data_IF_616023597977
#
_entry.id   IF_616023597977
#
_cell.length_a   1.000
_cell.length_b   1.000
_cell.length_c   1.000
_cell.angle_alpha   90.00
_cell.angle_beta   90.00
_cell.angle_gamma   90.00
#
_symmetry.space_group_name_H-M   'P 1'
#
loop_
_entity.id
_entity.type
_entity.pdbx_description
1 polymer ?
#
# COMPACT_ATOMS: atom_id res chain seq x y z
N UNK A 1 -17.51 7.86 1.04
CA UNK A 1 -17.91 7.05 -0.17
C UNK A 1 -17.02 7.45 -1.32
N UNK A 2 -16.01 7.17 -2.32
CA UNK A 2 -15.50 7.40 -3.41
C UNK A 2 -16.64 7.52 -4.94
N UNK A 3 -15.74 8.10 -5.07
CA UNK A 3 -16.71 8.54 -6.74
C UNK A 3 -15.70 8.42 -7.72
N UNK A 4 -16.80 7.14 -8.44
CA UNK A 4 -15.98 7.17 -9.40
C UNK A 4 -15.73 7.96 -10.88
N UNK A 5 -14.92 8.86 -11.44
CA UNK A 5 -14.72 9.66 -12.04
C UNK A 5 -15.16 8.78 -13.45
N UNK A 6 -16.28 8.51 -14.07
CA UNK A 6 -16.31 7.84 -14.80
C UNK A 6 -16.34 7.88 -16.37
N UNK A 7 -15.50 9.25 -16.66
CA UNK A 7 -15.54 9.89 -17.89
C UNK A 7 -13.43 9.98 -18.29
N UNK A 8 -12.95 9.59 -17.73
CA UNK A 8 -11.37 9.33 -17.97
C UNK A 8 -10.86 8.44 -19.15
N UNK A 9 -10.56 9.33 -20.23
CA UNK A 9 -10.51 8.48 -21.52
C UNK A 9 -9.16 7.95 -21.32
N UNK A 10 -9.19 6.33 -21.63
CA UNK A 10 -7.57 6.13 -21.68
C UNK A 10 -6.14 6.53 -21.45
N UNK A 11 -6.33 7.90 -22.39
CA UNK A 11 -5.47 8.70 -22.66
C UNK A 11 -5.14 9.20 -21.19
N UNK A 12 -5.67 9.60 -20.40
CA UNK A 12 -6.06 10.32 -19.29
C UNK A 12 -4.87 9.33 -18.48
N UNK A 13 -5.56 8.47 -18.16
CA UNK A 13 -5.01 7.25 -17.38
C UNK A 13 -3.50 6.60 -17.79
N UNK A 14 -3.41 6.47 -19.32
CA UNK A 14 -2.27 6.74 -19.10
C UNK A 14 -0.87 7.40 -19.03
N UNK A 15 -1.49 8.89 -19.58
CA UNK A 15 -0.47 9.51 -18.91
C UNK A 15 -0.27 9.59 -17.39
N UNK A 16 -1.11 9.42 -16.50
CA UNK A 16 -1.06 8.95 -15.22
C UNK A 16 -0.23 7.43 -14.71
N UNK A 17 -0.66 6.71 -15.15
CA UNK A 17 0.64 5.59 -15.26
C UNK A 17 1.86 5.24 -15.69
N UNK A 18 2.29 6.25 -16.73
CA UNK A 18 3.60 6.34 -17.33
C UNK A 18 4.31 7.13 -16.08
N UNK A 19 3.96 7.97 -15.49
CA UNK A 19 4.95 8.29 -14.15
C UNK A 19 4.93 7.86 -13.04
N UNK A 20 4.35 6.42 -12.68
CA UNK A 20 4.03 5.89 -11.44
C UNK A 20 5.43 4.82 -11.84
N UNK A 21 6.05 4.45 -10.91
CA UNK A 21 7.14 3.40 -10.87
C UNK A 21 6.80 1.92 -10.82
N UNK A 22 5.48 1.92 -10.16
CA UNK A 22 5.30 0.35 -10.63
C UNK A 22 5.25 0.04 -11.91
N UNK A 23 4.46 0.44 -13.20
CA UNK A 23 4.86 0.47 -14.43
C UNK A 23 6.27 0.39 -14.98
N UNK A 24 7.05 1.20 -14.76
CA UNK A 24 8.30 1.02 -15.51
C UNK A 24 8.52 -0.33 -15.95
N UNK A 25 8.14 -1.55 -15.50
CA UNK A 25 8.50 -2.78 -15.76
C UNK A 25 7.76 -2.83 -17.70
N UNK A 26 6.54 -2.86 -17.63
CA UNK A 26 5.50 -2.56 -18.57
C UNK A 26 5.99 -2.02 -19.60
N UNK A 27 5.90 -2.59 -20.78
CA UNK A 27 5.62 -1.56 -22.11
C UNK A 27 4.68 -1.16 -22.74
N UNK A 28 4.86 -0.22 -23.58
CA UNK A 28 4.03 0.41 -23.96
C UNK A 28 2.75 -0.06 -24.18
N UNK A 29 2.58 -1.03 -24.74
CA UNK A 29 1.29 -1.79 -25.05
C UNK A 29 0.83 -2.32 -24.06
N UNK A 30 1.46 -2.68 -23.05
CA UNK A 30 0.77 -3.43 -21.72
C UNK A 30 0.32 -2.71 -20.70
N UNK A 31 1.09 -0.92 -20.83
CA UNK A 31 0.27 0.41 -20.14
C UNK A 31 -0.98 0.22 -20.80
N UNK A 32 -1.03 0.47 -21.79
CA UNK A 32 -2.19 0.92 -23.18
C UNK A 32 -3.32 -0.30 -22.27
N UNK A 33 -2.88 -1.53 -22.24
CA UNK A 33 -3.80 -2.38 -21.91
C UNK A 33 -4.46 -2.35 -20.77
N UNK A 34 -3.96 -2.06 -19.66
CA UNK A 34 -4.07 -1.23 -18.49
C UNK A 34 -5.03 -0.26 -18.38
N UNK A 35 -4.87 1.01 -19.44
CA UNK A 35 -6.03 2.39 -19.21
C UNK A 35 -7.18 1.73 -20.09
N UNK A 36 -7.04 0.98 -20.93
CA UNK A 36 -8.50 0.85 -22.06
C UNK A 36 -9.35 -0.14 -20.94
N UNK A 37 -8.52 -1.23 -20.14
CA UNK A 37 -9.51 -1.85 -19.30
C UNK A 37 -9.67 -1.08 -17.73
N UNK A 38 -9.09 0.20 -17.79
CA UNK A 38 -9.04 0.69 -16.12
C UNK A 38 -10.28 1.60 -16.39
N UNK A 39 -11.60 1.43 -16.35
CA UNK A 39 -12.44 2.30 -16.39
C UNK A 39 -12.43 2.67 -14.91
N UNK A 40 -12.05 2.31 -14.16
CA UNK A 40 -11.93 2.61 -12.31
C UNK A 40 -11.18 3.14 -11.76
N UNK A 41 -10.76 4.51 -12.00
CA UNK A 41 -10.18 5.73 -11.54
C UNK A 41 -11.08 6.17 -10.77
N UNK A 42 -10.79 5.96 -9.21
CA UNK A 42 -11.45 6.47 -8.15
C UNK A 42 -11.11 7.65 -7.38
N UNK A 43 -11.88 8.65 -6.98
CA UNK A 43 -11.84 9.63 -6.28
C UNK A 43 -11.69 9.96 -5.22
N UNK A 44 -11.30 9.74 -4.09
CA UNK A 44 -11.73 10.38 -2.85
C UNK A 44 -11.11 11.17 -2.11
N UNK A 45 -11.97 12.22 -1.54
CA UNK A 45 -11.43 13.21 -0.82
C UNK A 45 -11.19 12.95 0.37
N UNK A 46 -10.43 13.87 1.08
CA UNK A 46 -9.65 13.61 2.52
C UNK A 46 -10.73 13.11 3.73
N UNK A 47 -10.27 12.29 4.28
CA UNK A 47 -10.12 11.36 4.97
C UNK A 47 -11.33 9.96 5.10
N UNK A 48 -11.79 10.36 4.01
CA UNK A 48 -12.90 9.15 2.76
C UNK A 48 -11.55 7.72 3.10
N UNK A 49 -12.59 6.74 3.60
CA UNK A 49 -12.39 5.17 3.66
C UNK A 49 -11.95 4.84 2.23
N UNK A 50 -11.11 4.53 1.61
CA UNK A 50 -11.07 3.69 0.24
C UNK A 50 -11.17 2.06 1.05
N UNK A 51 -10.68 1.80 1.52
CA UNK A 51 -10.39 0.33 2.07
C UNK A 51 -10.91 0.12 3.87
N UNK A 52 -11.71 -0.82 4.34
CA UNK A 52 -11.75 -1.15 5.58
C UNK A 52 -11.57 -2.52 5.94
N UNK A 53 -10.62 -2.22 6.97
CA UNK A 53 -10.30 -3.83 7.50
C UNK A 53 -11.76 -4.67 7.63
N UNK A 54 -11.69 -5.75 7.55
CA UNK A 54 -12.72 -6.73 7.92
C UNK A 54 -13.44 -6.92 6.45
N UNK A 55 -13.45 -5.96 5.23
CA UNK A 55 -13.82 -6.31 3.65
C UNK A 55 -13.57 -7.38 3.22
N UNK A 56 -14.53 -7.45 2.50
CA UNK A 56 -14.20 -9.18 1.25
C UNK A 56 -14.03 -8.44 -0.04
N UNK A 57 -14.04 -7.20 -0.86
CA UNK A 57 -13.56 -7.10 -1.61
C UNK A 57 -12.62 -7.07 -2.12
N UNK A 58 -11.96 -7.95 -3.50
CA UNK A 58 -11.19 -8.64 -3.96
C UNK A 58 -10.53 -7.89 -4.66
N UNK A 59 -9.95 -6.61 -4.97
CA UNK A 59 -9.47 -5.54 -5.55
C UNK A 59 -8.19 -5.21 -4.99
N UNK A 60 -7.07 -5.15 -5.87
CA UNK A 60 -5.86 -3.92 -5.76
C UNK A 60 -6.20 -2.77 -5.76
N UNK A 61 -5.31 -1.67 -5.31
CA UNK A 61 -5.52 0.02 -5.68
C UNK A 61 -3.65 0.11 -5.77
N UNK A 62 -4.04 1.24 -6.71
CA UNK A 62 -2.87 1.48 -7.22
C UNK A 62 -3.16 2.98 -6.71
N UNK A 63 -2.28 4.07 -6.01
CA UNK A 63 -2.42 5.20 -5.39
C UNK A 63 -1.74 6.30 -6.78
N UNK A 64 -2.51 7.25 -7.67
CA UNK A 64 -2.36 7.56 -8.69
C UNK A 64 -1.64 9.04 -8.15
N UNK A 65 -2.29 9.97 -6.99
CA UNK A 65 -2.81 11.10 -6.44
C UNK A 65 -2.71 11.04 -5.51
N UNK A 66 -2.02 12.15 -4.43
CA UNK A 66 -2.28 12.35 -3.13
C UNK A 66 -1.71 11.51 -2.23
N UNK A 67 -2.02 11.16 -1.18
CA UNK A 67 -1.33 10.65 -0.23
C UNK A 67 -2.78 9.63 0.86
N UNK A 68 -1.94 8.66 1.44
CA UNK A 68 -3.74 7.84 2.18
C UNK A 68 -2.67 7.31 3.66
N UNK A 69 -3.19 6.64 4.28
CA UNK A 69 -2.45 6.55 5.84
C UNK A 69 -3.21 4.99 6.37
N UNK A 70 -2.57 4.40 6.25
CA UNK A 70 -2.90 2.59 6.92
C UNK A 70 -2.71 2.64 8.24
N UNK A 71 -4.33 2.42 8.53
CA UNK A 71 -4.63 1.82 10.00
C UNK A 71 -5.05 0.58 10.54
N UNK A 72 -5.00 0.33 11.88
CA UNK A 72 -5.74 -0.82 12.66
C UNK A 72 -7.00 -0.22 12.97
N UNK A 73 -8.07 -1.74 13.20
CA UNK A 73 -9.61 -1.14 14.19
C UNK A 73 -8.91 -1.66 15.66
N UNK A 74 -7.96 -2.27 15.96
CA UNK A 74 -7.22 -2.51 16.95
C UNK A 74 -6.56 -1.43 17.72
N UNK A 75 -5.73 -0.38 16.61
CA UNK A 75 -4.70 0.43 17.12
C UNK A 75 -5.58 1.84 15.78
N UNK A 76 -6.59 2.31 16.49
CA UNK A 76 -7.29 3.29 15.18
C UNK A 76 -6.72 4.53 15.41
N UNK A 77 -6.02 5.07 16.59
CA UNK A 77 -5.06 6.43 16.68
C UNK A 77 -3.84 6.56 16.32
N UNK A 78 -3.10 4.82 15.50
CA UNK A 78 -1.69 4.92 15.22
C UNK A 78 -1.80 4.54 13.63
N UNK A 79 -1.20 5.63 13.31
CA UNK A 79 -1.04 5.59 11.47
C UNK A 79 0.68 4.45 11.47
N UNK A 80 0.37 3.01 10.84
CA UNK A 80 0.63 2.05 11.06
C UNK A 80 2.24 2.60 9.42
N UNK A 81 1.54 3.32 8.42
CA UNK A 81 2.13 3.36 7.34
C UNK A 81 1.23 4.34 6.64
N UNK A 82 2.51 5.74 5.83
CA UNK A 82 1.90 6.17 4.85
C UNK A 82 1.93 6.42 3.50
N UNK A 83 1.30 5.90 2.80
CA UNK A 83 1.15 5.83 1.52
C UNK A 83 1.25 6.95 0.37
N UNK A 84 2.35 6.58 -0.46
CA UNK A 84 2.84 7.98 -1.89
C UNK A 84 2.11 7.57 -3.16
N UNK A 85 2.34 8.63 -3.71
CA UNK A 85 2.18 7.88 -5.29
C UNK A 85 2.75 7.01 -5.63
N UNK A 86 2.40 6.03 -6.58
CA UNK A 86 2.78 5.12 -6.96
C UNK A 86 2.67 3.19 -6.13
N UNK A 87 2.28 3.68 -4.82
CA UNK A 87 2.28 2.60 -3.88
C UNK A 87 0.93 1.67 -3.97
N UNK A 88 0.92 0.49 -3.86
CA UNK A 88 0.49 -0.45 -4.14
C UNK A 88 -0.28 -1.45 -3.11
N UNK A 89 -1.43 -1.12 -2.78
CA UNK A 89 -2.13 -1.99 -1.79
C UNK A 89 -3.53 -2.57 -1.92
N UNK A 90 -4.08 -3.64 -1.11
CA UNK A 90 -4.87 -4.59 -1.27
C UNK A 90 -4.89 -5.88 -1.89
N UNK A 91 -3.65 -6.07 -2.47
CA UNK A 91 -2.72 -7.02 -2.94
C UNK A 91 -2.75 -8.18 -1.82
N UNK A 92 -2.33 -7.98 -1.09
CA UNK A 92 -2.60 -9.59 0.11
C UNK A 92 -4.07 -10.07 -0.35
N UNK A 93 -5.00 -9.21 0.28
CA UNK A 93 -6.51 -9.62 0.23
C UNK A 93 -6.61 -10.13 -1.28
N UNK A 94 -6.28 -9.58 -1.90
CA UNK A 94 -6.55 -9.66 -3.58
C UNK A 94 -5.86 -11.23 -3.88
N UNK A 95 -4.38 -11.26 -3.43
CA UNK A 95 -4.02 -12.92 -4.23
C UNK A 95 -4.42 -14.47 -2.75
N UNK A 96 -5.02 -13.67 -1.39
CA UNK A 96 -4.63 -14.66 -0.58
C UNK A 96 -6.65 -14.85 -0.36
N UNK A 97 -7.32 -14.36 -0.53
CA UNK A 97 -9.13 -14.40 -0.89
C UNK A 97 -9.20 -14.33 0.40
N UNK A 98 -8.12 -13.60 1.20
CA UNK A 98 -8.82 -13.34 2.64
C UNK A 98 -9.68 -11.65 2.82
N UNK A 99 -9.98 -11.77 4.37
CA UNK A 99 -10.67 -10.11 4.29
C UNK A 99 -9.69 -9.07 4.42
N UNK A 100 -9.72 -7.92 4.16
CA UNK A 100 -8.81 -6.81 4.57
C UNK A 100 -8.42 -6.56 5.54
N UNK A 101 -7.28 -6.50 6.03
CA UNK A 101 -6.03 -6.51 7.18
C UNK A 101 -6.21 -5.54 7.79
N UNK A 102 -6.38 -4.57 7.12
CA UNK A 102 -6.18 -3.00 7.45
C UNK A 102 -6.93 -1.75 6.89
N UNK A 103 -7.54 -0.86 7.73
CA UNK A 103 -7.77 0.38 7.05
C UNK A 103 -6.90 0.85 5.71
N UNK A 104 -7.56 1.72 5.04
CA UNK A 104 -6.31 2.99 3.85
C UNK A 104 -7.77 3.85 4.17
N UNK A 105 -7.16 4.89 4.33
CA UNK A 105 -7.76 6.46 4.66
C UNK A 105 -6.71 6.86 3.40
N UNK A 106 -7.31 7.89 2.41
CA UNK A 106 -7.42 9.33 2.24
C UNK A 106 -6.78 10.42 3.10
N UNK A 107 -5.22 10.51 3.01
CA UNK A 107 -4.69 11.73 4.05
C UNK A 107 -4.92 12.94 2.99
N UNK A 108 -5.49 12.69 2.09
CA UNK A 108 -5.47 14.19 1.08
C UNK A 108 -6.39 13.53 0.14
N UNK A 109 -6.29 15.05 -0.69
CA UNK A 109 -8.04 14.31 -2.25
C UNK A 109 -6.80 13.06 -2.82
N UNK A 110 -7.19 12.13 -3.07
CA UNK A 110 -6.84 11.34 -3.40
C UNK A 110 -7.46 10.14 -4.79
N UNK A 111 -6.44 10.21 -5.57
CA UNK A 111 -6.73 8.92 -7.15
C UNK A 111 -6.09 7.90 -6.86
N UNK A 112 -6.89 6.86 -7.21
CA UNK A 112 -6.48 5.61 -6.97
C UNK A 112 -6.80 4.71 -8.27
N UNK A 113 -6.06 3.59 -8.56
CA UNK A 113 -6.60 2.69 -10.07
C UNK A 113 -6.56 2.03 -9.13
N UNK A 114 -8.03 1.28 -9.51
CA UNK A 114 -8.76 0.17 -8.81
C UNK A 114 -8.70 -1.32 -9.86
N UNK A 115 -7.93 -2.53 -9.54
CA UNK A 115 -8.29 -3.44 -10.34
C UNK A 115 -8.35 -4.69 -9.68
N UNK A 116 -9.70 -4.73 -9.98
CA UNK A 116 -10.29 -5.97 -9.53
C UNK A 116 -10.15 -7.32 -10.50
N UNK A 117 -10.94 -8.48 -9.50
CA UNK A 117 -10.69 -10.04 -10.99
C UNK A 117 -10.60 -10.22 -11.91
N UNK A 118 -12.12 -9.16 -12.60
CA UNK A 118 -12.60 -9.07 -13.70
C UNK A 118 -11.72 -8.61 -14.83
N UNK A 119 -11.50 -7.21 -14.33
CA UNK A 119 -9.52 -6.49 -15.19
C UNK A 119 -8.85 -7.45 -15.39
N UNK A 120 -8.43 -8.22 -13.67
CA UNK A 120 -7.27 -9.16 -14.12
C UNK A 120 -7.26 -10.48 -15.30
N UNK A 121 -8.53 -10.81 -15.33
CA UNK A 121 -8.97 -11.61 -15.99
C UNK A 121 -9.08 -11.48 -17.40
N UNK A 122 -8.94 -10.23 -17.68
CA UNK A 122 -9.23 -9.84 -19.25
C UNK A 122 -7.71 -9.15 -19.85
N UNK A 123 -7.16 -8.88 -18.74
CA UNK A 123 -5.69 -9.07 -19.57
C UNK A 123 -4.90 -10.00 -20.21
N UNK A 124 -3.88 -9.57 -21.02
CA UNK A 124 -3.40 -10.69 -22.02
C UNK A 124 -2.24 -11.79 -20.91
N UNK A 125 -2.19 -12.71 -20.95
CA UNK A 125 -1.67 -13.87 -20.32
C UNK A 125 -0.07 -13.42 -20.25
N UNK A 126 0.51 -12.88 -20.62
CA UNK A 126 1.92 -12.24 -20.57
C UNK A 126 1.76 -11.01 -19.74
N UNK A 127 1.05 -10.19 -19.79
CA UNK A 127 0.77 -9.43 -18.69
C UNK A 127 0.40 -9.22 -17.41
N UNK A 128 -0.59 -10.33 -17.22
CA UNK A 128 -0.94 -10.95 -16.01
C UNK A 128 0.02 -11.67 -15.38
N UNK A 129 1.12 -12.28 -16.21
CA UNK A 129 1.73 -12.76 -15.22
C UNK A 129 3.00 -11.66 -14.63
N UNK A 130 3.52 -11.11 -15.51
CA UNK A 130 4.37 -9.73 -14.78
C UNK A 130 3.52 -8.84 -14.06
N UNK A 131 1.98 -8.61 -13.78
CA UNK A 131 1.46 -7.92 -13.09
C UNK A 131 1.62 -8.63 -11.34
N UNK A 132 1.31 -10.26 -11.70
CA UNK A 132 1.73 -10.98 -10.53
C UNK A 132 3.38 -10.76 -9.85
N UNK A 133 4.18 -10.95 -11.16
CA UNK A 133 5.77 -10.92 -10.35
C UNK A 133 5.87 -9.49 -9.57
N UNK A 134 5.46 -8.47 -10.47
CA UNK A 134 5.27 -7.14 -9.23
C UNK A 134 4.44 -7.05 -8.12
N UNK A 135 3.70 -8.22 -8.10
CA UNK A 135 3.12 -7.66 -6.73
C UNK A 135 4.09 -8.53 -5.67
N UNK A 136 4.30 -9.71 -6.37
CA UNK A 136 5.23 -10.69 -5.25
C UNK A 136 6.69 -9.24 -4.72
N UNK A 137 7.36 -8.82 -6.05
CA UNK A 137 8.39 -8.36 -5.54
C UNK A 137 7.71 -6.77 -4.84
N UNK A 138 6.58 -6.53 -4.77
CA UNK A 138 6.16 -5.29 -3.47
C UNK A 138 6.06 -5.57 -2.48
N UNK A 139 5.50 -6.83 -2.25
CA UNK A 139 5.72 -8.05 -0.96
C UNK A 139 7.11 -8.32 -0.51
N UNK A 140 7.84 -8.49 -0.97
CA UNK A 140 9.23 -9.46 -0.54
C UNK A 140 9.87 -8.04 -0.36
N UNK A 141 9.74 -6.47 -0.87
CA UNK A 141 10.28 -5.66 -0.21
C UNK A 141 10.00 -4.90 0.42
N UNK A 142 8.57 -5.24 1.05
CA UNK A 142 8.26 -5.01 2.25
C UNK A 142 8.59 -5.41 3.39
N UNK A 143 8.62 -6.49 2.89
CA UNK A 143 8.92 -7.71 4.19
C UNK A 143 10.40 -7.80 4.68
N UNK A 144 11.24 -7.08 3.34
CA UNK A 144 12.68 -6.69 3.63
C UNK A 144 12.91 -5.31 4.25
N UNK A 145 11.65 -4.59 4.17
CA UNK A 145 11.60 -3.34 4.82
C UNK A 145 11.28 -3.75 6.65
N UNK A 146 10.50 -4.54 6.57
CA UNK A 146 9.99 -4.83 8.33
C UNK A 146 10.67 -5.63 8.66
N UNK A 147 11.71 -6.09 8.41
CA UNK A 147 12.68 -6.70 9.02
C UNK A 147 14.22 -5.60 9.29
N UNK A 148 14.32 -4.79 8.49
CA UNK A 148 15.52 -4.11 8.62
C UNK A 148 14.93 -3.33 9.82
N UNK A 149 13.57 -2.59 9.87
CA UNK A 149 12.89 -2.22 11.25
C UNK A 149 12.71 -2.73 12.15
N UNK A 150 12.55 -3.99 12.20
CA UNK A 150 12.66 -4.66 13.92
C UNK A 150 13.89 -4.96 14.09
N UNK A 151 14.43 -5.21 12.89
CA UNK A 151 16.43 -5.37 14.13
C UNK A 151 16.80 -4.26 14.62
N UNK A 152 16.62 -2.63 13.78
CA UNK A 152 16.35 -1.68 14.43
C UNK A 152 15.56 -1.59 15.55
N UNK A 153 14.71 -1.59 15.98
CA UNK A 153 14.07 -1.87 16.77
C UNK A 153 14.26 -2.81 18.28
N UNK A 154 15.19 -3.86 17.93
CA UNK A 154 15.22 -4.28 18.64
C UNK A 154 16.84 -4.17 19.44
N UNK A 155 17.57 -3.49 18.45
CA UNK A 155 18.62 -2.73 18.88
C UNK A 155 18.97 -1.31 19.96
N UNK A 156 17.54 -0.56 19.63
CA UNK A 156 16.94 0.55 20.50
C UNK A 156 16.68 -0.45 21.57
N UNK A 157 16.29 -1.15 21.82
CA UNK A 157 15.39 -1.77 23.29
C UNK A 157 16.80 -2.16 24.10
N UNK A 158 17.19 -2.93 23.06
CA UNK A 158 18.04 -3.90 23.93
C UNK A 158 19.35 -2.23 24.57
N UNK A 159 19.19 -1.34 23.62
CA UNK A 159 20.43 0.15 24.22
C UNK A 159 19.74 0.58 25.30
N UNK A 160 18.36 0.70 25.26
CA UNK A 160 17.68 1.51 26.43
C UNK A 160 17.65 0.39 27.88
N UNK A 161 17.55 -1.06 27.58
CA UNK A 161 17.30 -2.10 28.83
C UNK A 161 18.69 -1.68 29.81
N UNK A 162 20.27 -1.81 28.53
CA UNK A 162 21.26 -1.77 29.27
C UNK A 162 21.49 -0.69 30.34
N UNK A 163 21.37 0.66 29.15
CA UNK A 163 20.95 1.93 29.97
C UNK A 163 20.04 2.05 31.57
N UNK A 164 19.26 1.49 31.65
CA UNK A 164 18.33 1.18 32.94
C UNK A 164 18.90 0.45 33.76
N UNK A 165 19.98 -0.70 33.37
CA UNK A 165 20.94 -1.24 34.39
C UNK A 165 21.70 -0.62 34.73
N UNK A 166 22.37 0.22 34.03
CA UNK A 166 23.56 0.82 34.56
C UNK A 166 23.06 1.49 35.07
N UNK A 167 21.99 3.14 35.25
CA UNK A 167 21.53 3.74 36.17
C UNK A 167 21.06 3.07 37.75
N UNK A 168 20.72 1.72 37.38
CA UNK A 168 20.23 1.21 38.44
C UNK A 168 21.51 1.28 39.51
N UNK A 169 22.60 0.75 38.74
CA UNK A 169 23.97 -0.13 39.56
C UNK A 169 24.49 1.28 40.06
N UNK A 170 24.16 2.26 39.31
CA UNK A 170 24.74 3.64 40.20
C UNK A 170 24.05 4.04 41.21
N UNK A 171 22.56 4.27 41.06
CA UNK A 171 21.56 5.03 42.27
C UNK A 171 22.08 3.62 43.14
N UNK A 172 22.04 2.20 43.16
CA UNK A 172 22.65 1.92 44.64
C UNK A 172 23.94 1.81 45.15
N UNK A 173 24.59 2.29 44.22
CA UNK A 173 26.32 2.83 44.73
C UNK A 173 26.14 3.89 45.20
N UNK A 174 25.42 4.71 45.20
CA UNK A 174 24.99 6.54 45.58
C UNK A 174 24.50 6.06 47.40
N UNK A 175 23.25 5.37 47.44
CA UNK A 175 22.87 5.16 48.71
C UNK A 175 23.69 4.21 49.62
N UNK A 176 24.81 3.52 49.48
CA UNK A 176 25.32 2.83 50.49
C UNK A 176 26.68 3.75 50.88
#
# INVERSE_FOLDING_TARGET
MGTIISNKTPQETLRLINNIPFFKSFSSAEKQEFAELSNQVIEYSDKTAIVEEGQTDMAVFILLKGEAIVTRNDLPKVTINTLTIGALFGEVSFLTQTPRTTNIFAKSRAKVLKLDHKMFEKLKPETREKLKDNFINVLVNRMSDMNTALVRLKVEMEAISQAAVDYQEEFDRILK
#
